data_IF_082111084172
#
_entry.id   IF_082111084172
#
_cell.length_a   1.000
_cell.length_b   1.000
_cell.length_c   1.000
_cell.angle_alpha   90.00
_cell.angle_beta   90.00
_cell.angle_gamma   90.00
#
_symmetry.space_group_name_H-M   'P 1'
#
loop_
_entity.id
_entity.type
_entity.pdbx_description
1 polymer ?
#
# COMPACT_ATOMS: atom_id res chain seq x y z
N UNK A 1 -69.39 -37.78 -3.57
CA UNK A 1 -71.30 -37.42 -3.86
C UNK A 1 -71.08 -36.73 -2.17
N UNK A 2 -70.54 -35.79 -1.54
CA UNK A 2 -71.38 -34.45 -1.57
C UNK A 2 -69.72 -33.45 -1.24
N UNK A 3 -69.96 -32.33 -2.24
CA UNK A 3 -69.29 -30.81 -1.58
C UNK A 3 -69.67 -30.36 -0.62
N UNK A 4 -69.07 -29.84 0.25
CA UNK A 4 -69.16 -28.40 0.71
C UNK A 4 -68.08 -27.49 1.23
N UNK A 5 -68.04 -26.29 0.23
CA UNK A 5 -67.01 -25.08 0.47
C UNK A 5 -66.96 -24.55 1.46
N UNK A 6 -66.11 -23.71 2.13
CA UNK A 6 -66.54 -22.67 3.16
C UNK A 6 -65.59 -21.91 2.71
N UNK A 7 -65.19 -20.93 2.29
CA UNK A 7 -65.72 -19.30 2.43
C UNK A 7 -64.06 -19.25 3.16
N UNK A 8 -63.29 -18.34 2.56
CA UNK A 8 -63.10 -16.96 1.79
C UNK A 8 -62.34 -16.05 3.33
N UNK A 9 -61.17 -15.67 2.42
CA UNK A 9 -60.23 -15.02 2.90
C UNK A 9 -59.74 -13.78 2.44
N UNK A 10 -60.73 -13.03 2.50
CA UNK A 10 -60.87 -11.66 1.71
C UNK A 10 -59.42 -10.94 1.45
N UNK A 11 -59.69 -10.15 0.04
CA UNK A 11 -58.53 -9.28 -0.51
C UNK A 11 -58.97 -7.84 0.22
N UNK A 12 -57.98 -7.07 0.78
CA UNK A 12 -57.79 -5.82 1.67
C UNK A 12 -56.75 -5.01 0.90
N UNK A 13 -56.67 -4.96 -0.11
CA UNK A 13 -55.62 -3.90 -0.68
C UNK A 13 -55.81 -2.55 -0.13
N UNK A 14 -55.04 -1.69 -0.20
CA UNK A 14 -54.86 -0.49 0.39
C UNK A 14 -54.49 0.28 1.58
N UNK A 15 -53.39 0.38 2.12
CA UNK A 15 -53.03 1.88 2.24
C UNK A 15 -51.69 2.12 2.26
N UNK A 16 -51.68 3.19 1.66
CA UNK A 16 -49.91 4.23 1.46
C UNK A 16 -50.59 4.73 2.37
N UNK A 17 -49.92 4.61 3.85
CA UNK A 17 -49.45 5.76 4.89
C UNK A 17 -48.17 6.46 4.60
N UNK A 18 -47.97 6.91 3.41
CA UNK A 18 -46.94 7.85 3.53
C UNK A 18 -47.19 9.05 5.17
N UNK A 19 -45.89 8.59 5.68
CA UNK A 19 -45.94 9.54 7.13
C UNK A 19 -44.51 9.75 7.18
N UNK A 20 -44.08 11.03 6.64
CA UNK A 20 -43.12 11.69 7.14
C UNK A 20 -43.47 12.18 8.52
N UNK A 21 -42.67 11.77 9.71
CA UNK A 21 -42.56 12.27 10.89
C UNK A 21 -41.05 12.49 11.48
N UNK A 22 -40.63 13.53 11.90
CA UNK A 22 -39.34 13.85 12.61
C UNK A 22 -38.82 12.88 12.89
N UNK A 23 -37.05 12.92 12.88
CA UNK A 23 -36.18 11.99 13.57
C UNK A 23 -35.77 13.49 13.89
N UNK A 24 -35.76 14.52 14.19
CA UNK A 24 -34.89 15.94 14.85
C UNK A 24 -34.42 15.02 16.18
N UNK A 25 -33.33 14.65 15.95
CA UNK A 25 -32.06 14.12 16.88
C UNK A 25 -31.26 15.29 17.31
N UNK A 26 -31.98 15.69 18.86
CA UNK A 26 -30.99 17.34 19.05
C UNK A 26 -29.47 17.19 19.69
N UNK A 27 -29.39 17.95 19.34
CA UNK A 27 -27.63 18.46 19.37
C UNK A 27 -27.54 18.44 20.43
N UNK A 28 -26.72 17.39 21.02
CA UNK A 28 -26.00 17.80 22.17
C UNK A 28 -24.60 18.18 22.11
N UNK A 29 -24.77 19.88 22.11
CA UNK A 29 -23.41 20.82 22.12
C UNK A 29 -23.33 20.05 23.60
N UNK A 30 -21.89 19.43 23.98
CA UNK A 30 -21.17 19.31 24.85
C UNK A 30 -20.44 20.56 25.05
N UNK A 31 -20.53 21.79 25.49
CA UNK A 31 -19.06 22.69 25.50
C UNK A 31 -18.30 22.19 26.98
N UNK A 32 -17.12 21.78 26.92
CA UNK A 32 -16.24 21.58 28.05
C UNK A 32 -14.80 21.75 27.66
N UNK A 33 -14.49 23.13 27.99
CA UNK A 33 -13.81 24.31 28.07
C UNK A 33 -12.16 23.29 28.66
N UNK A 34 -10.77 23.45 28.35
CA UNK A 34 -9.77 24.43 28.90
C UNK A 34 -8.12 24.43 28.32
N UNK A 35 -7.92 25.43 28.44
CA UNK A 35 -6.57 25.73 28.42
C UNK A 35 -5.08 24.73 28.08
N UNK A 36 -4.45 25.42 26.80
CA UNK A 36 -3.23 25.51 27.13
C UNK A 36 -1.72 24.65 26.76
N UNK A 37 -1.13 24.48 26.38
CA UNK A 37 0.30 24.86 26.16
C UNK A 37 0.69 25.35 25.26
N UNK A 38 0.84 26.46 25.53
CA UNK A 38 2.40 26.94 24.73
C UNK A 38 3.33 26.21 24.38
N UNK A 39 4.12 26.68 23.46
CA UNK A 39 5.90 26.99 22.45
C UNK A 39 6.45 25.79 23.30
N UNK A 40 6.97 25.02 22.16
CA UNK A 40 8.29 24.84 21.97
C UNK A 40 9.12 24.64 21.05
N UNK A 41 9.88 25.67 20.45
CA UNK A 41 10.47 25.51 19.14
C UNK A 41 11.41 24.96 19.40
N UNK A 42 11.87 23.79 18.85
CA UNK A 42 13.03 22.79 18.75
C UNK A 42 13.57 23.38 17.48
N UNK A 43 15.10 24.27 18.36
CA UNK A 43 15.85 24.68 17.68
C UNK A 43 16.38 23.67 16.50
N UNK A 44 17.33 24.54 15.52
CA UNK A 44 17.69 23.82 14.36
C UNK A 44 19.35 22.85 15.09
N UNK A 45 19.28 21.64 14.85
CA UNK A 45 20.53 20.76 15.31
C UNK A 45 21.34 20.63 14.10
N UNK A 46 21.90 21.87 13.67
CA UNK A 46 23.25 21.65 12.58
C UNK A 46 24.36 20.59 13.14
N UNK A 47 24.19 19.83 12.98
CA UNK A 47 25.45 18.59 13.02
C UNK A 47 27.00 18.95 11.98
N UNK A 48 27.75 20.06 12.54
CA UNK A 48 28.87 20.28 12.26
C UNK A 48 29.66 19.33 12.80
N UNK A 49 30.51 17.99 11.24
CA UNK A 49 31.18 17.31 12.03
C UNK A 49 32.96 17.92 11.81
N UNK A 50 33.79 18.18 12.90
CA UNK A 50 34.82 18.75 12.41
C UNK A 50 35.67 17.63 11.66
N UNK A 51 36.82 18.40 11.51
CA UNK A 51 38.20 18.17 10.74
C UNK A 51 38.57 17.36 11.88
N UNK A 52 39.04 15.90 11.94
CA UNK A 52 39.80 14.80 12.08
C UNK A 52 41.14 14.44 11.32
N UNK A 53 42.06 15.66 11.68
CA UNK A 53 43.17 15.71 10.57
C UNK A 53 44.29 13.95 11.17
N UNK A 54 45.28 13.97 10.21
CA UNK A 54 45.96 12.81 10.64
C UNK A 54 46.94 12.87 11.77
N UNK A 55 47.43 11.80 12.08
CA UNK A 55 48.88 11.87 12.16
C UNK A 55 49.93 10.65 11.57
N UNK A 56 50.34 11.07 10.84
CA UNK A 56 51.49 9.52 9.88
C UNK A 56 52.62 9.45 11.09
N UNK A 57 53.18 7.54 10.85
CA UNK A 57 54.15 7.01 11.31
C UNK A 57 53.95 6.09 10.46
N UNK A 58 55.10 6.14 9.44
CA UNK A 58 56.62 5.60 9.63
C UNK A 58 56.55 4.30 9.35
N UNK A 59 57.80 4.23 8.03
CA UNK A 59 57.78 2.78 7.26
C UNK A 59 58.56 2.09 8.51
N UNK A 60 58.86 0.41 8.40
CA UNK A 60 60.33 0.32 8.08
C UNK A 60 60.43 -0.27 6.70
N UNK A 61 61.62 0.26 5.78
CA UNK A 61 62.11 -0.09 4.32
C UNK A 61 62.58 -2.08 5.01
N UNK A 62 61.94 -3.07 3.73
CA UNK A 62 62.89 -4.21 3.74
C UNK A 62 62.67 -4.62 2.40
N UNK A 63 63.86 -4.04 1.31
CA UNK A 63 64.34 -5.53 0.52
C UNK A 63 63.89 -6.38 -0.38
N UNK A 64 64.02 -5.53 -1.79
CA UNK A 64 64.12 -6.41 -2.94
C UNK A 64 63.75 -7.81 -3.23
N UNK A 65 62.94 -8.58 -4.03
CA UNK A 65 63.45 -9.70 -4.20
C UNK A 65 62.40 -9.94 -5.63
N UNK A 66 63.42 -8.96 -7.38
CA UNK A 66 62.94 -9.28 -8.44
C UNK A 66 62.21 -10.73 -8.65
N UNK A 67 60.97 -11.41 -9.01
CA UNK A 67 60.75 -12.49 -10.01
C UNK A 67 60.50 -12.15 -11.23
N UNK A 68 61.02 -12.65 -12.30
CA UNK A 68 59.97 -12.37 -13.99
C UNK A 68 58.41 -11.98 -13.99
N UNK A 69 58.08 -11.16 -14.31
CA UNK A 69 56.88 -10.42 -14.40
C UNK A 69 56.27 -11.57 -15.98
N UNK A 70 55.38 -12.40 -14.94
CA UNK A 70 54.57 -13.46 -16.22
C UNK A 70 53.77 -12.69 -16.95
N UNK A 71 53.81 -11.66 -17.94
CA UNK A 71 53.16 -11.02 -19.17
C UNK A 71 51.64 -11.81 -19.12
N UNK A 72 50.79 -12.10 -18.25
CA UNK A 72 49.43 -12.33 -18.84
C UNK A 72 48.69 -11.04 -18.92
N UNK A 73 48.56 -10.19 -19.90
CA UNK A 73 46.96 -8.86 -20.30
C UNK A 73 46.17 -9.50 -19.80
N UNK A 74 45.40 -9.66 -18.79
CA UNK A 74 44.33 -9.42 -18.66
C UNK A 74 43.88 -7.67 -18.57
N UNK A 75 43.33 -7.38 -19.52
CA UNK A 75 42.64 -6.08 -18.97
C UNK A 75 41.57 -6.25 -18.20
N UNK A 76 42.00 -5.49 -16.97
CA UNK A 76 40.55 -5.53 -16.19
C UNK A 76 39.33 -5.13 -17.53
N UNK A 77 38.68 -5.86 -17.73
CA UNK A 77 37.21 -5.49 -18.63
C UNK A 77 36.69 -5.07 -17.32
N UNK A 78 36.12 -3.39 -17.25
CA UNK A 78 35.57 -2.88 -16.19
C UNK A 78 34.42 -3.09 -16.47
N UNK A 79 33.81 -4.25 -15.92
CA UNK A 79 32.00 -4.71 -16.48
C UNK A 79 31.40 -3.37 -15.56
N UNK A 80 31.46 -2.23 -16.41
CA UNK A 80 30.46 -1.41 -16.07
C UNK A 80 29.07 -2.07 -15.91
N UNK A 81 28.70 -2.16 -14.48
CA UNK A 81 27.56 -2.41 -14.27
C UNK A 81 26.60 -1.75 -14.99
N UNK A 82 26.15 -2.05 -15.43
CA UNK A 82 25.11 -1.63 -16.44
C UNK A 82 23.58 -1.26 -15.30
N UNK A 83 23.21 -0.13 -15.44
CA UNK A 83 22.44 0.54 -14.51
C UNK A 83 21.23 0.42 -15.27
N UNK A 84 20.38 -1.30 -14.35
CA UNK A 84 19.64 -1.64 -15.41
C UNK A 84 18.18 -0.84 -14.76
N UNK A 85 17.72 -0.15 -16.53
CA UNK A 85 16.76 0.92 -16.76
C UNK A 85 15.54 0.69 -15.59
N UNK A 86 15.31 1.29 -14.11
CA UNK A 86 14.26 0.99 -13.67
C UNK A 86 13.29 1.49 -14.20
N UNK A 87 12.20 1.21 -14.26
CA UNK A 87 11.07 1.01 -15.59
C UNK A 87 10.28 2.37 -14.22
N UNK A 88 9.86 3.41 -15.25
CA UNK A 88 9.13 4.61 -14.54
C UNK A 88 8.03 3.77 -13.85
N UNK A 89 7.85 4.12 -12.58
CA UNK A 89 6.99 3.82 -11.49
C UNK A 89 6.21 4.45 -11.55
N UNK A 90 4.71 4.84 -11.89
CA UNK A 90 3.85 5.89 -11.37
C UNK A 90 4.08 5.57 -9.94
N UNK A 91 4.03 6.77 -9.41
CA UNK A 91 3.55 6.66 -7.48
C UNK A 91 2.33 7.53 -7.45
N UNK A 92 1.00 7.18 -6.62
CA UNK A 92 0.38 7.81 -6.38
C UNK A 92 0.12 8.12 -4.77
N UNK A 93 -0.07 9.13 -3.79
CA UNK A 93 -0.82 9.30 -2.49
C UNK A 93 -1.85 8.95 -2.12
N UNK A 94 -2.34 8.16 -0.91
CA UNK A 94 -3.76 8.26 -1.12
C UNK A 94 -3.77 8.58 0.47
N UNK A 95 -4.87 9.27 0.65
CA UNK A 95 -5.09 9.55 2.09
C UNK A 95 -6.33 8.96 2.54
N UNK A 96 -6.11 7.96 3.60
CA UNK A 96 -7.47 7.55 4.09
C UNK A 96 -7.72 7.59 5.91
N UNK A 97 -8.99 7.40 5.64
CA UNK A 97 -9.60 7.63 7.00
C UNK A 97 -9.30 6.66 8.54
N UNK A 98 -9.05 6.83 9.11
CA UNK A 98 -8.92 5.78 10.22
C UNK A 98 -9.74 4.57 9.83
N UNK A 99 -11.16 5.29 10.04
CA UNK A 99 -12.76 4.73 10.45
C UNK A 99 -13.36 4.40 8.88
N UNK A 100 -12.31 4.34 7.62
CA UNK A 100 -12.83 3.93 6.46
C UNK A 100 -12.42 2.78 5.94
N UNK A 101 -14.07 2.05 5.37
CA UNK A 101 -13.92 0.52 5.30
C UNK A 101 -13.25 -0.12 4.07
N UNK A 102 -12.97 -1.54 4.27
CA UNK A 102 -12.00 -1.72 3.29
C UNK A 102 -11.96 -1.73 1.83
N UNK A 103 -13.71 -1.55 1.67
CA UNK A 103 -14.86 -1.38 0.17
C UNK A 103 -14.05 -0.06 -0.46
N UNK A 104 -14.01 1.17 0.82
CA UNK A 104 -13.12 2.14 0.22
C UNK A 104 -12.04 2.36 -0.80
N UNK A 105 -10.82 2.05 0.46
CA UNK A 105 -9.53 1.64 0.18
C UNK A 105 -9.59 1.00 -1.75
N UNK A 106 -10.80 -0.40 -1.30
CA UNK A 106 -10.38 -0.97 -2.84
C UNK A 106 -10.59 -0.08 -4.02
N UNK A 107 -12.02 0.64 -3.91
CA UNK A 107 -12.60 1.50 -4.72
C UNK A 107 -11.48 2.78 -4.86
N UNK A 108 -10.79 3.52 -4.39
CA UNK A 108 -9.69 4.40 -4.03
C UNK A 108 -8.68 3.76 -5.40
N UNK A 109 -7.99 2.63 -5.02
CA UNK A 109 -6.99 1.88 -5.56
C UNK A 109 -7.11 1.77 -6.76
N UNK A 110 -8.16 1.49 -7.27
CA UNK A 110 -9.05 1.00 -8.39
C UNK A 110 -8.75 2.37 -9.38
N UNK A 111 -9.54 3.50 -8.75
CA UNK A 111 -9.71 4.72 -9.21
C UNK A 111 -8.48 5.66 -9.99
N UNK A 112 -7.11 4.96 -9.02
CA UNK A 112 -5.74 5.31 -9.14
C UNK A 112 -4.92 4.49 -10.19
N UNK A 113 -4.92 3.46 -10.27
CA UNK A 113 -4.93 2.62 -11.11
C UNK A 113 -5.73 2.58 -12.48
N UNK A 114 -6.60 3.13 -12.56
CA UNK A 114 -7.20 3.53 -13.97
C UNK A 114 -6.86 5.05 -14.14
N UNK A 115 -6.45 5.72 -13.47
CA UNK A 115 -5.79 7.14 -14.27
C UNK A 115 -4.16 6.50 -14.34
N UNK A 116 -3.70 5.32 -13.96
CA UNK A 116 -2.07 5.50 -14.23
C UNK A 116 -1.85 4.70 -15.65
N UNK A 117 -2.99 3.62 -15.99
CA UNK A 117 -3.15 2.70 -16.30
C UNK A 117 -3.99 2.60 -17.96
N UNK A 118 -3.61 1.96 -18.85
CA UNK A 118 -4.39 2.11 -20.38
C UNK A 118 -3.89 0.69 -20.95
N UNK A 119 -4.61 -0.33 -21.18
CA UNK A 119 -6.23 -0.58 -20.82
C UNK A 119 -5.86 -0.78 -19.08
N UNK A 120 -7.16 0.14 -18.60
CA UNK A 120 -7.54 -0.12 -17.05
C UNK A 120 -8.31 -1.52 -16.98
N UNK A 121 -7.89 -2.32 -16.05
CA UNK A 121 -8.67 -3.33 -15.46
C UNK A 121 -9.59 -3.49 -14.31
N UNK A 122 -11.23 -3.22 -14.25
CA UNK A 122 -11.75 -2.93 -13.44
C UNK A 122 -12.06 -3.43 -12.41
N UNK A 123 -11.27 -5.43 -12.40
CA UNK A 123 -11.38 -6.10 -11.81
C UNK A 123 -10.15 -5.95 -10.75
N UNK A 124 -10.83 -6.03 -9.55
CA UNK A 124 -9.94 -5.88 -7.98
C UNK A 124 -8.83 -7.05 -7.98
N UNK A 125 -9.60 -8.16 -8.35
CA UNK A 125 -8.81 -9.31 -8.43
C UNK A 125 -7.60 -9.76 -9.63
N UNK A 126 -7.72 -8.98 -10.66
CA UNK A 126 -6.77 -8.93 -11.67
C UNK A 126 -5.52 -8.39 -11.57
N UNK A 127 -4.94 -8.13 -10.34
CA UNK A 127 -4.03 -7.33 -9.39
C UNK A 127 -3.84 -7.92 -8.52
N UNK A 128 -2.04 -8.51 -8.28
CA UNK A 128 -1.78 -8.94 -6.75
C UNK A 128 -1.32 -7.04 -5.82
N UNK A 129 -1.90 -6.69 -5.26
CA UNK A 129 -2.02 -5.90 -4.27
C UNK A 129 -0.96 -6.09 -2.99
N UNK A 130 0.27 -5.50 -2.65
CA UNK A 130 1.18 -5.43 -1.49
C UNK A 130 1.20 -4.95 -0.76
N UNK A 131 1.28 -4.81 0.34
CA UNK A 131 1.91 -3.34 1.39
C UNK A 131 3.12 -3.40 2.37
N UNK A 132 3.52 -2.84 2.79
CA UNK A 132 4.85 -2.54 3.19
C UNK A 132 4.26 -1.50 4.62
N UNK A 133 4.46 -1.74 5.81
CA UNK A 133 4.57 -0.58 6.88
C UNK A 133 6.01 -0.37 7.13
N UNK A 134 6.60 0.88 7.05
CA UNK A 134 8.23 1.28 6.82
C UNK A 134 8.18 0.81 8.94
N UNK A 135 9.37 -0.25 9.32
CA UNK A 135 10.14 -0.90 10.10
C UNK A 135 8.93 -0.99 11.26
N UNK A 136 8.01 -1.36 10.88
CA UNK A 136 6.87 -2.72 11.59
C UNK A 136 6.70 -4.07 10.58
N UNK A 137 6.53 -3.93 9.23
CA UNK A 137 6.37 -4.92 8.41
C UNK A 137 6.96 -4.59 7.46
N UNK A 138 8.47 -5.20 6.62
CA UNK A 138 9.29 -5.11 6.08
C UNK A 138 9.26 -6.33 4.69
N UNK A 139 8.53 -6.80 5.21
CA UNK A 139 8.75 -8.03 3.84
C UNK A 139 6.92 -7.55 3.56
N UNK A 140 6.49 -7.60 1.80
CA UNK A 140 5.48 -7.33 1.27
C UNK A 140 4.17 -8.47 1.89
N UNK A 141 3.31 -8.17 2.13
CA UNK A 141 2.13 -8.88 2.82
C UNK A 141 1.15 -8.41 1.57
N UNK A 142 0.39 -9.73 1.19
CA UNK A 142 -0.86 -9.64 0.87
C UNK A 142 -2.59 -8.76 1.60
N UNK A 143 -2.78 -7.93 0.30
CA UNK A 143 -3.53 -7.54 0.36
C UNK A 143 -5.11 -7.66 -0.24
N UNK A 144 -5.60 -8.98 0.63
CA UNK A 144 -6.84 -9.34 -0.01
C UNK A 144 -8.07 -9.46 0.45
N UNK A 145 -7.95 -9.77 2.01
CA UNK A 145 -8.97 -9.61 3.05
C UNK A 145 -9.06 -8.46 3.98
N UNK A 146 -10.50 -8.17 4.75
CA UNK A 146 -10.64 -7.22 5.66
C UNK A 146 -9.81 -7.51 6.86
N UNK A 147 -9.53 -8.65 7.38
CA UNK A 147 -8.29 -8.67 8.28
C UNK A 147 -6.95 -8.11 8.23
N UNK A 148 -6.63 -8.70 6.41
CA UNK A 148 -5.30 -7.99 6.44
C UNK A 148 -5.47 -6.58 6.21
N UNK A 149 -6.38 -5.41 5.91
CA UNK A 149 -6.90 -4.56 6.25
C UNK A 149 -6.95 -3.94 7.41
N UNK A 150 -7.25 -4.60 8.29
CA UNK A 150 -7.52 -4.01 9.98
C UNK A 150 -5.73 -3.96 9.81
N UNK A 151 -5.46 -5.17 10.17
CA UNK A 151 -3.35 -5.55 10.83
C UNK A 151 -2.75 -4.31 9.84
N UNK A 152 -3.05 -4.01 8.75
CA UNK A 152 -2.20 -2.91 7.48
C UNK A 152 -2.51 -1.38 8.68
N UNK A 153 -3.83 -0.97 9.26
CA UNK A 153 -4.20 0.15 9.78
C UNK A 153 -3.60 -0.11 11.37
N UNK A 154 -4.05 -1.01 12.01
CA UNK A 154 -3.17 -0.92 13.50
C UNK A 154 -1.35 -0.65 13.11
N UNK A 155 -1.10 -1.13 12.70
CA UNK A 155 0.32 -1.50 12.31
C UNK A 155 1.09 -0.02 11.65
N UNK A 156 0.26 0.86 10.68
CA UNK A 156 0.58 2.10 10.71
C UNK A 156 0.19 2.58 11.77
N UNK A 157 -0.57 2.62 12.37
CA UNK A 157 -0.93 4.08 13.20
C UNK A 157 0.02 3.66 14.81
N UNK A 158 0.49 2.57 14.91
CA UNK A 158 1.51 2.12 15.83
C UNK A 158 2.95 2.48 15.70
N UNK A 159 3.04 3.33 14.50
CA UNK A 159 4.80 4.02 14.74
C UNK A 159 4.29 5.71 15.35
N UNK A 160 5.81 5.77 15.54
CA UNK A 160 6.18 6.88 16.34
C UNK A 160 6.07 8.23 15.49
N UNK A 161 5.92 8.16 13.86
CA UNK A 161 5.78 8.61 12.65
C UNK A 161 4.70 9.36 12.31
N UNK A 162 4.60 10.10 11.36
CA UNK A 162 3.28 9.86 10.41
C UNK A 162 2.46 8.43 9.92
N UNK A 163 1.06 8.47 10.05
CA UNK A 163 1.16 7.34 10.07
C UNK A 163 1.33 6.76 8.46
N UNK A 164 1.67 5.65 8.03
CA UNK A 164 1.93 5.68 6.69
C UNK A 164 2.33 4.10 6.25
N UNK A 165 1.82 3.73 4.99
CA UNK A 165 1.95 2.64 4.65
C UNK A 165 2.18 2.46 3.11
N UNK A 166 3.31 1.66 2.79
CA UNK A 166 3.93 1.83 0.84
C UNK A 166 2.86 0.77 0.30
N UNK A 167 1.85 0.92 -0.54
CA UNK A 167 1.29 -0.55 -1.20
C UNK A 167 1.98 -0.02 -2.47
N UNK A 168 2.03 -1.63 -2.73
CA UNK A 168 3.03 -1.83 -4.42
C UNK A 168 1.42 -2.48 -5.27
N UNK A 169 0.91 -2.12 -6.30
CA UNK A 169 0.30 -2.85 -7.37
C UNK A 169 0.79 -3.07 -8.69
N UNK A 170 0.58 -4.96 -8.86
CA UNK A 170 1.29 -5.45 -10.03
C UNK A 170 0.24 -6.01 -10.61
N UNK A 171 -0.48 -6.04 -12.01
CA UNK A 171 -0.85 -6.58 -12.69
C UNK A 171 -1.29 -7.80 -12.86
N UNK A 172 -1.91 -8.67 -12.73
CA UNK A 172 -1.71 -10.21 -12.85
C UNK A 172 -2.15 -11.00 -13.94
N UNK A 173 -0.87 -11.10 -14.65
CA UNK A 173 -1.03 -11.62 -15.97
C UNK A 173 -2.39 -13.33 -15.81
N UNK A 174 -3.10 -12.85 -16.49
CA UNK A 174 -4.54 -13.90 -17.17
C UNK A 174 -3.88 -14.24 -18.43
N UNK A 175 -3.15 -15.60 -17.59
CA UNK A 175 -3.08 -16.97 -18.88
C UNK A 175 -4.46 -17.04 -19.65
N UNK A 176 -4.78 -16.67 -20.75
CA UNK A 176 -5.72 -17.02 -21.85
C UNK A 176 -5.12 -18.42 -21.68
N UNK A 177 -6.53 -19.06 -21.40
CA UNK A 177 -6.69 -20.21 -21.34
C UNK A 177 -6.72 -20.65 -22.89
N UNK A 178 -5.47 -21.02 -23.41
CA UNK A 178 -5.68 -21.86 -24.68
C UNK A 178 -6.51 -22.72 -24.63
N UNK A 179 -7.84 -23.02 -24.69
CA UNK A 179 -8.84 -24.22 -24.58
C UNK A 179 -8.71 -24.90 -25.87
N UNK A 180 -7.63 -25.98 -25.67
CA UNK A 180 -6.91 -27.04 -27.10
C UNK A 180 -8.64 -27.75 -27.67
N UNK A 181 -8.32 -26.99 -28.84
CA UNK A 181 -9.07 -27.81 -29.88
C UNK A 181 -8.24 -28.51 -30.60
N UNK A 182 -8.00 -29.89 -29.85
CA UNK A 182 -8.19 -30.95 -30.57
C UNK A 182 -9.44 -32.29 -30.50
N UNK A 183 -9.79 -31.99 -31.50
CA UNK A 183 -10.79 -33.24 -31.84
C UNK A 183 -9.81 -34.29 -32.38
N UNK A 184 -9.90 -35.62 -32.09
CA UNK A 184 -9.62 -36.46 -32.75
C UNK A 184 -10.52 -36.90 -33.57
N UNK A 185 -10.25 -36.85 -35.11
CA UNK A 185 -11.03 -37.70 -36.31
C UNK A 185 -11.13 -39.19 -36.43
#
# INVERSE_FOLDING_TARGET
MTLVNSDGFDDEEEDLNEMQEASENEEEESEEEEEGNEEEEVTMGKRKRAMGKKPAKEQPVMKKRCGPPKKSAQEPAEMKKSKSAKKPTKTAILNLLNSAPFNMLKAQILVRISAALHPAQEDYNAYDITFTVPRKITDPVTLDSEETYTHLIDHALQTNTAPCAKIVVEAKETRRSAKAGRKPG
#
